data_IF_316365633321
#
_entry.id   IF_316365633321
#
_cell.length_a   1.000
_cell.length_b   1.000
_cell.length_c   1.000
_cell.angle_alpha   90.00
_cell.angle_beta   90.00
_cell.angle_gamma   90.00
#
_symmetry.space_group_name_H-M   'P 1'
#
loop_
_entity.id
_entity.type
_entity.pdbx_description
1 polymer ?
#
# COMPACT_ATOMS: atom_id res chain seq x y z
N UNK A 1 -1.29 -16.02 1.55
CA UNK A 1 -1.24 -14.83 0.50
C UNK A 1 -1.23 -13.92 0.81
N UNK A 2 -2.51 -13.23 1.36
CA UNK A 2 -2.87 -11.89 1.42
C UNK A 2 -1.69 -11.20 2.86
N UNK A 3 -1.38 -12.08 3.98
CA UNK A 3 -0.21 -11.52 4.66
C UNK A 3 1.21 -11.39 4.45
N UNK A 4 1.52 -12.06 3.97
CA UNK A 4 2.67 -12.18 3.14
C UNK A 4 2.61 -10.83 1.96
N UNK A 5 1.61 -10.63 1.31
CA UNK A 5 2.21 -9.62 0.59
C UNK A 5 1.87 -8.56 0.88
N UNK A 6 1.19 -7.89 2.25
CA UNK A 6 1.05 -6.61 2.82
C UNK A 6 2.19 -6.54 3.73
N UNK A 7 3.39 -7.76 4.51
CA UNK A 7 4.33 -7.91 4.98
C UNK A 7 5.91 -7.47 3.74
N UNK A 8 6.04 -8.21 2.57
CA UNK A 8 6.15 -7.77 1.81
C UNK A 8 6.13 -6.03 1.24
N UNK A 9 5.39 -5.88 0.93
CA UNK A 9 5.09 -4.19 0.52
C UNK A 9 5.24 -3.24 1.73
N UNK A 10 5.07 -3.68 3.17
CA UNK A 10 6.05 -2.92 4.38
C UNK A 10 7.31 -3.02 4.18
N UNK A 11 7.86 -3.97 3.95
CA UNK A 11 9.44 -4.48 3.79
C UNK A 11 9.97 -3.07 3.17
N UNK A 12 9.15 -2.87 1.93
CA UNK A 12 9.86 -1.53 0.91
C UNK A 12 10.24 -0.36 2.06
N UNK A 13 8.65 -0.13 2.64
CA UNK A 13 9.11 1.03 3.71
C UNK A 13 10.43 1.05 4.62
N UNK A 14 10.41 -0.22 4.98
CA UNK A 14 11.64 -0.08 6.14
C UNK A 14 13.03 -0.35 5.49
N UNK A 15 13.23 -0.79 4.40
CA UNK A 15 14.47 -0.49 3.43
C UNK A 15 14.50 0.93 3.21
N UNK A 16 13.79 1.64 2.70
CA UNK A 16 13.94 2.76 2.07
C UNK A 16 14.17 3.68 3.72
N UNK A 17 13.68 3.46 4.84
CA UNK A 17 14.45 3.81 5.90
C UNK A 17 15.56 3.70 6.49
N UNK A 18 16.05 2.48 6.09
CA UNK A 18 17.21 1.98 6.21
C UNK A 18 18.67 3.08 5.89
N UNK A 19 17.83 3.67 4.42
CA UNK A 19 18.67 4.15 2.75
C UNK A 19 18.87 3.30 1.88
N UNK A 20 18.07 2.37 2.08
CA UNK A 20 17.99 1.54 0.15
C UNK A 20 17.31 2.51 -0.65
N UNK A 21 17.83 2.28 -1.71
CA UNK A 21 17.42 3.09 -3.06
C UNK A 21 16.35 2.59 -3.83
N UNK A 22 16.28 1.12 -3.98
CA UNK A 22 15.66 0.23 -5.13
C UNK A 22 14.30 0.84 -5.48
N UNK A 23 13.95 1.30 -6.65
CA UNK A 23 12.73 2.02 -6.71
C UNK A 23 11.93 3.07 -6.70
N UNK A 24 12.77 4.19 -5.24
CA UNK A 24 13.10 5.30 -5.03
C UNK A 24 13.08 6.18 -5.95
N UNK A 25 13.49 6.20 -7.26
CA UNK A 25 12.92 7.53 -8.01
C UNK A 25 11.52 7.00 -9.17
N UNK A 26 10.89 6.03 -8.93
CA UNK A 26 9.38 5.79 -9.42
C UNK A 26 8.35 5.84 -8.12
N UNK A 27 8.95 6.28 -6.89
CA UNK A 27 7.91 7.59 -6.00
C UNK A 27 7.40 8.74 -6.55
N UNK A 28 8.53 9.30 -6.97
CA UNK A 28 8.30 10.99 -7.33
C UNK A 28 9.51 11.60 -6.88
N UNK A 29 10.21 12.48 -7.80
CA UNK A 29 11.55 13.44 -7.84
C UNK A 29 11.20 14.04 -5.84
N UNK A 30 9.99 14.45 -5.50
CA UNK A 30 9.95 15.10 -4.50
C UNK A 30 10.43 14.18 -2.96
N UNK A 31 9.80 13.03 -3.56
CA UNK A 31 9.89 11.46 -2.47
C UNK A 31 11.54 11.02 -2.60
N UNK A 32 12.03 11.08 -3.90
CA UNK A 32 13.30 11.09 -4.02
C UNK A 32 14.53 11.68 -3.42
N UNK A 33 14.13 13.27 -3.32
CA UNK A 33 14.85 13.90 -3.00
C UNK A 33 15.19 13.76 -1.59
N UNK A 34 14.22 14.28 -0.78
CA UNK A 34 13.91 14.14 0.87
C UNK A 34 14.31 12.35 0.96
N UNK A 35 14.50 11.74 0.49
CA UNK A 35 14.86 10.21 0.87
C UNK A 35 16.53 10.09 0.56
N UNK A 36 17.05 10.81 -0.31
CA UNK A 36 18.75 11.10 -0.52
C UNK A 36 19.22 12.02 0.42
N UNK A 37 18.86 13.19 0.94
CA UNK A 37 18.82 13.71 2.05
C UNK A 37 18.88 13.27 3.20
N UNK A 38 18.46 12.35 3.31
CA UNK A 38 18.14 11.57 4.83
C UNK A 38 17.29 12.10 5.79
N UNK A 39 16.66 12.92 5.51
CA UNK A 39 15.85 13.79 6.58
C UNK A 39 15.48 13.37 7.39
N UNK A 40 15.17 13.71 8.86
CA UNK A 40 14.77 13.17 9.76
C UNK A 40 13.84 12.67 9.81
N UNK A 41 12.45 13.43 9.62
CA UNK A 41 11.39 13.34 9.50
C UNK A 41 10.73 12.65 8.72
N UNK A 42 11.57 12.82 7.40
CA UNK A 42 11.27 11.68 6.04
C UNK A 42 11.28 10.51 6.61
N UNK A 43 12.31 10.11 6.93
CA UNK A 43 12.98 8.52 7.51
C UNK A 43 12.08 8.11 8.45
N UNK A 44 11.76 8.86 9.69
CA UNK A 44 10.67 8.71 10.51
C UNK A 44 8.93 8.62 10.29
N UNK A 45 8.68 9.66 8.87
CA UNK A 45 7.83 8.92 8.10
C UNK A 45 7.27 7.55 7.34
N UNK A 46 8.51 7.55 6.83
CA UNK A 46 8.75 6.21 5.85
C UNK A 46 8.72 5.07 7.04
N UNK A 47 9.60 5.16 8.05
CA UNK A 47 9.68 3.75 9.13
C UNK A 47 8.20 3.73 9.75
N UNK A 48 7.06 4.55 10.04
CA UNK A 48 5.90 4.86 10.22
C UNK A 48 5.17 4.18 9.40
N UNK A 49 5.36 4.68 8.32
CA UNK A 49 4.46 4.49 7.01
C UNK A 49 4.48 2.25 6.80
N UNK A 50 6.01 1.88 7.27
CA UNK A 50 6.14 0.88 7.11
C UNK A 50 5.41 -0.15 8.32
N UNK A 51 5.52 0.87 9.71
CA UNK A 51 4.44 -0.41 10.61
C UNK A 51 3.13 -0.17 10.70
N UNK A 52 2.15 0.93 9.68
CA UNK A 52 1.08 0.99 9.37
C UNK A 52 0.94 -0.24 8.57
N UNK A 53 1.61 -0.23 7.46
CA UNK A 53 1.97 -1.27 6.36
C UNK A 53 1.39 -2.53 6.77
N UNK A 54 2.46 -2.98 8.27
CA UNK A 54 1.90 -3.95 8.61
C UNK A 54 0.64 -4.34 9.05
N UNK A 55 -0.28 -3.32 9.18
CA UNK A 55 -1.68 -3.58 9.52
C UNK A 55 -2.75 -4.77 9.35
N UNK A 56 -2.75 -4.49 8.17
CA UNK A 56 -3.48 -5.93 7.22
C UNK A 56 -3.15 -7.42 7.28
N UNK A 57 -1.57 -7.32 7.73
CA UNK A 57 -1.11 -8.64 7.40
C UNK A 57 -1.47 -9.03 9.23
N UNK A 58 -1.92 -8.26 9.99
CA UNK A 58 -1.90 -8.29 11.52
C UNK A 58 -3.49 -8.75 11.70
N UNK A 59 -4.22 -8.24 10.82
CA UNK A 59 -6.00 -8.75 10.62
C UNK A 59 -6.14 -9.71 9.97
N UNK A 60 -4.88 -10.04 9.20
CA UNK A 60 -5.35 -11.58 8.61
C UNK A 60 -4.40 -12.84 9.66
N UNK A 61 -4.02 -12.23 10.24
CA UNK A 61 -3.36 -13.10 11.34
C UNK A 61 -4.29 -13.80 12.11
N UNK A 62 -4.78 -12.26 12.57
CA UNK A 62 -6.50 -12.68 13.91
C UNK A 62 -6.86 -12.96 13.59
N UNK A 63 -7.22 -13.48 12.26
CA UNK A 63 -8.51 -14.72 11.79
C UNK A 63 -8.24 -16.09 12.24
N UNK A 64 -6.78 -16.46 12.06
CA UNK A 64 -6.19 -17.92 12.61
C UNK A 64 -5.70 -17.76 13.97
N UNK A 65 -4.84 -16.73 14.40
CA UNK A 65 -4.39 -17.52 15.54
C UNK A 65 -5.45 -16.91 17.18
N UNK A 66 -5.20 -17.32 17.90
CA UNK A 66 -5.64 -17.77 19.29
C UNK A 66 -6.09 -15.90 19.70
N UNK A 67 -4.89 -15.51 19.75
CA UNK A 67 -5.02 -14.26 20.66
C UNK A 67 -6.07 -12.86 19.34
N UNK A 68 -6.77 -13.53 18.28
CA UNK A 68 -7.58 -12.95 17.96
C UNK A 68 -8.94 -12.80 18.03
N UNK A 69 -8.84 -14.49 18.67
CA UNK A 69 -10.05 -14.65 19.19
C UNK A 69 -11.23 -13.62 20.96
N UNK A 70 -9.67 -12.58 21.23
CA UNK A 70 -10.56 -11.61 21.47
C UNK A 70 -11.34 -10.61 21.36
N UNK A 71 -11.62 -10.81 19.65
CA UNK A 71 -12.58 -9.94 19.02
C UNK A 71 -13.83 -10.70 18.78
N UNK A 72 -14.66 -10.34 18.68
CA UNK A 72 -15.77 -11.04 17.63
C UNK A 72 -15.20 -10.99 16.20
N UNK A 73 -15.47 -12.44 15.73
CA UNK A 73 -15.10 -13.10 14.12
C UNK A 73 -15.52 -12.06 13.47
N UNK A 74 -16.56 -11.47 13.58
CA UNK A 74 -17.68 -10.53 12.51
C UNK A 74 -16.77 -9.26 12.23
N UNK A 75 -16.22 -8.91 13.32
CA UNK A 75 -15.76 -7.46 13.37
C UNK A 75 -14.16 -7.91 12.70
N UNK A 76 -13.55 -9.03 12.98
CA UNK A 76 -12.13 -9.45 12.44
C UNK A 76 -12.44 -9.37 10.92
N UNK A 77 -13.63 -10.16 10.20
CA UNK A 77 -13.26 -9.93 8.92
C UNK A 77 -14.16 -8.12 8.51
N UNK A 78 -15.06 -8.02 8.88
CA UNK A 78 -15.97 -6.57 8.48
C UNK A 78 -14.26 -5.39 8.37
N UNK A 79 -13.16 -5.56 9.23
CA UNK A 79 -12.16 -5.15 9.41
C UNK A 79 -11.20 -5.21 8.46
N UNK A 80 -11.44 -6.56 7.99
CA UNK A 80 -10.38 -7.47 6.82
C UNK A 80 -10.73 -7.02 5.66
N UNK A 81 -12.42 -7.47 5.58
CA UNK A 81 -12.78 -6.91 4.34
C UNK A 81 -12.71 -5.35 3.55
N UNK A 82 -13.27 -4.88 4.96
CA UNK A 82 -13.55 -3.33 5.03
C UNK A 82 -11.83 -2.57 4.27
N UNK A 83 -10.88 -3.26 5.27
CA UNK A 83 -9.16 -2.81 4.79
C UNK A 83 -9.59 -2.96 2.87
N UNK A 84 -9.52 -4.15 2.96
CA UNK A 84 -9.32 -4.84 1.79
C UNK A 84 -9.98 -3.74 0.04
N UNK A 85 -11.61 -3.32 0.85
CA UNK A 85 -12.03 -2.40 0.05
C UNK A 85 -11.27 -1.08 -0.54
N UNK A 86 -10.97 -0.24 0.81
CA UNK A 86 -10.54 0.70 0.68
C UNK A 86 -8.96 1.07 0.50
N UNK A 87 -8.24 -0.30 0.48
CA UNK A 87 -7.14 -0.33 -0.27
C UNK A 87 -7.16 -0.52 -1.61
N UNK A 88 -7.81 -1.62 -2.21
CA UNK A 88 -8.12 -1.14 -3.40
C UNK A 88 -9.11 -0.28 -4.68
N UNK A 89 -10.05 0.37 -4.13
CA UNK A 89 -10.28 1.56 -4.40
C UNK A 89 -9.48 2.85 -4.37
N UNK A 90 -8.49 2.67 -3.38
CA UNK A 90 -7.12 3.81 -3.54
C UNK A 90 -6.44 3.32 -4.21
N UNK A 91 -6.20 2.23 -4.85
CA UNK A 91 -4.98 2.07 -6.15
C UNK A 91 -6.10 2.12 -7.29
N UNK A 92 -7.20 2.03 -7.34
CA UNK A 92 -7.93 2.03 -9.00
C UNK A 92 -8.46 3.28 -8.88
N UNK A 93 -8.78 4.07 -7.96
CA UNK A 93 -9.06 6.00 -8.35
C UNK A 93 -7.51 5.98 -8.59
N UNK A 94 -6.21 6.03 -7.88
CA UNK A 94 -4.96 6.39 -8.62
C UNK A 94 -4.70 5.74 -9.92
N UNK A 95 -5.21 4.52 -10.44
CA UNK A 95 -5.16 4.42 -11.74
C UNK A 95 -5.86 5.27 -12.67
N UNK A 96 -7.31 5.43 -12.10
CA UNK A 96 -7.96 6.21 -12.98
C UNK A 96 -7.60 7.43 -13.00
N UNK A 97 -7.05 8.28 -12.03
CA UNK A 97 -6.68 9.53 -12.48
C UNK A 97 -5.65 9.95 -13.40
N UNK A 98 -4.52 8.53 -13.35
CA UNK A 98 -3.53 8.78 -14.17
C UNK A 98 -3.73 8.25 -15.84
N UNK A 99 -4.82 7.20 -16.06
CA UNK A 99 -5.31 6.61 -17.00
C UNK A 99 -6.41 8.28 -17.82
N UNK A 100 -6.97 9.30 -17.35
CA UNK A 100 -7.67 10.55 -17.49
C UNK A 100 -6.46 11.16 -17.70
N UNK A 101 -5.35 10.82 -17.26
CA UNK A 101 -4.24 12.25 -17.61
C UNK A 101 -3.54 11.60 -18.99
N UNK A 102 -3.86 10.46 -19.44
CA UNK A 102 -2.61 9.60 -20.74
C UNK A 102 -4.26 9.91 -21.46
N UNK A 103 -5.85 10.03 -21.33
CA UNK A 103 -6.07 10.08 -22.37
C UNK A 103 -7.06 11.63 -22.74
N UNK A 104 -6.11 12.31 -22.09
CA UNK A 104 -6.22 14.32 -22.42
C UNK A 104 -7.65 14.75 -21.53
N UNK A 105 -7.83 13.92 -20.87
CA UNK A 105 -8.84 14.68 -20.06
C UNK A 105 -8.78 16.13 -18.84
N UNK A 106 -7.49 15.82 -18.19
CA UNK A 106 -6.82 16.33 -17.40
C UNK A 106 -4.97 16.84 -18.12
N UNK A 107 -4.72 17.64 -17.94
CA UNK A 107 -3.61 17.97 -18.64
C UNK A 107 -2.82 18.99 -17.39
N UNK A 108 -1.85 18.02 -15.99
CA UNK A 108 -1.49 19.25 -15.51
C UNK A 108 -0.09 19.41 -16.12
N UNK A 109 0.35 20.84 -15.42
CA UNK A 109 1.51 21.63 -16.17
C UNK A 109 2.97 21.08 -15.81
N UNK A 110 2.62 20.43 -14.34
CA UNK A 110 4.50 19.88 -13.84
C UNK A 110 3.90 18.31 -13.52
N UNK A 111 3.77 17.17 -14.78
CA UNK A 111 4.40 16.19 -14.23
C UNK A 111 5.33 15.45 -14.16
N UNK A 112 6.07 15.03 -13.16
CA UNK A 112 7.48 14.13 -12.78
C UNK A 112 7.03 12.83 -13.83
N UNK A 113 7.48 12.52 -14.93
CA UNK A 113 7.45 11.28 -15.35
C UNK A 113 7.71 10.03 -14.91
N UNK A 114 9.06 9.81 -14.03
CA UNK A 114 9.31 9.03 -13.54
C UNK A 114 8.38 8.27 -12.07
N UNK A 115 7.76 9.71 -11.46
CA UNK A 115 6.37 9.39 -10.52
C UNK A 115 5.70 8.66 -10.83
N UNK A 116 4.52 9.35 -12.07
CA UNK A 116 3.89 8.87 -12.77
C UNK A 116 3.93 7.87 -13.11
N UNK A 117 4.90 7.09 -14.16
CA UNK A 117 4.80 5.44 -14.19
C UNK A 117 4.97 4.77 -13.57
N UNK A 118 5.94 5.02 -12.54
CA UNK A 118 5.99 4.20 -11.41
C UNK A 118 4.58 4.05 -10.34
N UNK A 119 4.19 4.81 -10.02
CA UNK A 119 2.93 4.75 -9.45
C UNK A 119 1.60 4.35 -10.57
N UNK A 120 1.86 4.29 -11.71
CA UNK A 120 0.68 3.74 -12.29
C UNK A 120 1.16 2.41 -12.70
N UNK A 121 2.75 1.84 -12.79
CA UNK A 121 2.54 0.64 -13.13
C UNK A 121 2.71 -0.42 -12.00
N UNK A 122 3.40 0.53 -11.14
CA UNK A 122 3.97 -1.13 -9.71
C UNK A 122 2.86 -0.46 -8.43
N UNK A 123 3.08 0.89 -8.12
CA UNK A 123 2.78 1.44 -6.50
C UNK A 123 1.17 1.08 -6.90
N UNK A 124 0.16 1.58 -7.64
CA UNK A 124 -1.17 1.54 -7.42
C UNK A 124 -1.48 0.33 -8.05
N UNK A 125 -1.14 -0.69 -9.17
CA UNK A 125 -1.88 -2.33 -8.86
C UNK A 125 -1.20 -2.92 -7.90
N UNK A 126 -0.07 -2.62 -7.01
CA UNK A 126 -0.22 -3.05 -5.47
C UNK A 126 -0.58 -2.78 -4.43
N UNK A 127 -1.59 -1.90 -4.18
CA UNK A 127 -2.38 -1.61 -3.41
C UNK A 127 -3.90 -2.23 -3.97
N UNK A 128 -3.94 -2.32 -5.19
CA UNK A 128 -5.22 -3.04 -5.75
C UNK A 128 -4.94 -4.78 -5.31
N UNK A 129 -3.83 -5.31 -5.64
CA UNK A 129 -3.78 -6.61 -5.54
C UNK A 129 -3.80 -6.85 -4.40
N UNK A 130 -3.12 -6.22 -3.30
CA UNK A 130 -3.57 -6.00 -1.88
C UNK A 130 -4.43 -6.18 -1.07
N UNK A 131 -5.53 -5.46 -1.71
CA UNK A 131 -7.08 -4.69 -1.23
C UNK A 131 -7.84 -5.97 -1.71
N UNK A 132 -8.04 -6.65 -2.97
CA UNK A 132 -8.03 -7.95 -3.65
C UNK A 132 -8.20 -9.19 -2.65
N UNK A 133 -6.58 -9.33 -2.30
CA UNK A 133 -6.25 -10.25 -1.81
C UNK A 133 -6.78 -10.39 -0.24
N UNK A 134 -7.28 -9.10 0.45
CA UNK A 134 -8.10 -9.18 1.98
C UNK A 134 -9.32 -9.14 1.48
N UNK A 135 -9.80 -9.07 0.72
CA UNK A 135 -11.21 -9.34 0.36
C UNK A 135 -11.41 -10.77 -0.15
N UNK A 136 -10.59 -11.32 -0.43
CA UNK A 136 -10.64 -12.58 -1.18
C UNK A 136 -10.66 -12.99 0.43
N UNK A 137 -9.71 -13.25 1.23
CA UNK A 137 -9.70 -13.81 2.60
C UNK A 137 -10.53 -13.13 3.46
N UNK A 138 -11.31 -12.47 3.41
CA UNK A 138 -12.21 -11.86 4.03
C UNK A 138 -13.91 -12.98 3.27
N UNK A 139 -14.07 -13.03 2.13
CA UNK A 139 -15.15 -14.07 1.89
C UNK A 139 -14.83 -15.38 2.12
N UNK A 140 -13.49 -15.98 1.45
CA UNK A 140 -13.09 -17.65 1.73
C UNK A 140 -13.49 -18.18 3.24
N UNK A 141 -13.07 -17.12 4.64
CA UNK A 141 -13.57 -16.95 5.59
C UNK A 141 -14.43 -17.50 6.34
N UNK A 142 -15.58 -16.88 5.38
CA UNK A 142 -16.95 -17.08 5.71
C UNK A 142 -17.85 -18.17 5.22
N UNK A 143 -17.45 -19.32 4.19
CA UNK A 143 -17.78 -20.58 3.87
C UNK A 143 -16.80 -21.02 4.78
#
# INVERSE_FOLDING_TARGET
>A
MAATWWTIFAAFSFYWAAGGTFALGTLGEGIESHAVAREGWFVTLVAVTGVVKLLPALLVLSLIQTWGDRLPWRIRLLAVGGLGVLSALYGAVSILQKTLVLIGVFSPEDVDPAGFWGHFLIWDPVWVIGGLLLCVTAWSYRE
#
